data_IF_803157881659
#
_entry.id   IF_803157881659
#
_cell.length_a   1.000
_cell.length_b   1.000
_cell.length_c   1.000
_cell.angle_alpha   90.00
_cell.angle_beta   90.00
_cell.angle_gamma   90.00
#
_symmetry.space_group_name_H-M   'P 1'
#
loop_
_entity.id
_entity.type
_entity.pdbx_description
1 polymer ?
#
# COMPACT_ATOMS: atom_id res chain seq x y z
N UNK A 1 16.24 9.95 1.73
CA UNK A 1 16.11 10.53 2.95
C UNK A 1 16.49 9.19 4.33
N UNK A 2 16.15 7.89 4.33
CA UNK A 2 16.38 6.66 4.76
C UNK A 2 16.76 5.47 3.75
N UNK A 3 17.76 4.21 4.31
CA UNK A 3 17.77 3.19 3.49
C UNK A 3 17.13 2.30 4.06
N UNK A 4 15.97 1.35 3.57
CA UNK A 4 15.29 0.62 3.81
C UNK A 4 16.30 -0.66 3.43
N UNK A 5 16.03 -2.08 4.63
CA UNK A 5 16.50 -3.36 4.36
C UNK A 5 16.11 -3.90 5.01
N UNK A 6 15.10 -4.93 4.37
CA UNK A 6 14.09 -6.30 4.49
C UNK A 6 13.73 -6.63 2.77
N UNK A 7 12.42 -7.34 3.06
CA UNK A 7 11.87 -8.08 1.49
C UNK A 7 11.72 -6.99 1.02
N UNK A 8 11.48 -5.60 1.10
CA UNK A 8 10.62 -4.81 0.28
C UNK A 8 9.98 -3.35 0.77
N UNK A 9 9.26 -3.09 -0.51
CA UNK A 9 8.56 -1.78 0.14
C UNK A 9 7.26 -1.42 -0.72
N UNK A 10 5.91 -1.57 -0.10
CA UNK A 10 5.14 -1.11 -1.04
C UNK A 10 4.41 0.39 -1.02
N UNK A 11 4.01 0.47 -2.69
CA UNK A 11 3.85 2.11 -2.04
C UNK A 11 2.54 1.87 -3.05
N UNK A 12 1.48 2.42 -2.46
CA UNK A 12 -0.31 2.12 -2.66
C UNK A 12 -0.90 3.37 -2.33
N UNK A 13 -1.93 3.22 -3.56
CA UNK A 13 -3.21 3.99 -3.25
C UNK A 13 -4.16 4.25 -2.54
N UNK A 14 -4.86 4.64 -2.20
CA UNK A 14 -6.10 4.23 -1.16
C UNK A 14 -7.11 3.07 -1.10
N UNK A 15 -7.08 2.94 -2.57
CA UNK A 15 -7.37 1.75 -3.11
C UNK A 15 -6.81 0.65 -3.12
N UNK A 16 -5.49 0.62 -3.02
CA UNK A 16 -4.40 -0.75 -2.81
C UNK A 16 -4.37 -0.93 -1.92
N UNK A 17 -4.66 0.09 -0.67
CA UNK A 17 -4.55 -0.12 0.83
C UNK A 17 -5.23 -1.57 1.15
N UNK A 18 -6.45 -2.21 0.80
CA UNK A 18 -6.48 -3.38 0.97
C UNK A 18 -6.21 -4.38 0.50
N UNK A 19 -5.26 -4.68 -0.41
CA UNK A 19 -4.81 -5.38 -1.13
C UNK A 19 -3.59 -6.00 -0.49
N UNK A 20 -2.30 -5.70 -0.96
CA UNK A 20 -1.12 -6.36 -0.54
C UNK A 20 -0.53 -5.48 0.59
N UNK A 21 -1.02 -3.93 0.63
CA UNK A 21 -0.52 -3.20 2.00
C UNK A 21 -1.40 -3.46 3.02
N UNK A 22 -2.40 -4.27 2.57
CA UNK A 22 -2.56 -4.56 4.54
C UNK A 22 -2.52 -5.94 4.96
N UNK A 23 -2.01 -6.84 3.86
CA UNK A 23 -1.42 -8.19 4.75
C UNK A 23 -0.07 -7.45 4.70
N UNK A 24 1.06 -6.70 4.42
CA UNK A 24 2.15 -5.96 5.36
C UNK A 24 2.18 -5.39 6.42
N UNK A 25 0.63 -5.44 7.05
CA UNK A 25 0.70 -4.73 8.05
C UNK A 25 0.04 -3.00 7.96
N UNK A 26 -0.23 -2.65 7.09
CA UNK A 26 -1.08 -1.60 6.60
C UNK A 26 -2.14 -1.16 6.98
N UNK A 27 -2.45 0.07 6.95
CA UNK A 27 -3.82 0.27 7.23
C UNK A 27 -4.65 0.29 6.31
N UNK A 28 -5.82 0.12 6.04
CA UNK A 28 -7.14 -0.06 5.22
C UNK A 28 -7.61 1.66 5.22
N UNK A 29 -7.94 2.38 4.29
CA UNK A 29 -7.93 3.71 3.98
C UNK A 29 -9.17 3.21 2.74
N UNK A 30 -10.15 4.12 3.12
CA UNK A 30 -11.28 4.80 2.46
C UNK A 30 -10.62 5.42 0.85
N UNK A 31 -11.24 5.03 -0.07
CA UNK A 31 -11.18 5.99 -1.55
C UNK A 31 -10.73 7.03 -1.20
N UNK A 32 -11.99 8.07 -1.09
CA UNK A 32 -11.94 9.36 -1.29
C UNK A 32 -10.70 10.29 0.01
N UNK A 33 -10.00 9.19 0.98
CA UNK A 33 -9.02 10.00 1.64
C UNK A 33 -7.48 10.13 0.90
N UNK A 34 -7.50 11.33 0.00
CA UNK A 34 -6.56 11.96 -0.86
C UNK A 34 -5.06 11.46 -0.31
N UNK A 35 -4.53 10.43 -0.05
CA UNK A 35 -3.46 10.31 0.60
C UNK A 35 -2.45 9.03 -0.79
N UNK A 36 -0.78 8.60 -0.25
CA UNK A 36 -0.81 7.73 -0.57
C UNK A 36 -0.03 6.81 0.50
N UNK A 37 -0.64 5.71 0.44
CA UNK A 37 0.62 4.34 1.70
C UNK A 37 1.82 4.02 0.76
N UNK A 38 2.79 4.25 2.32
CA UNK A 38 4.04 3.60 2.18
C UNK A 38 3.98 2.80 3.27
N UNK A 39 3.95 1.04 2.91
CA UNK A 39 4.11 -0.16 3.94
C UNK A 39 5.38 -0.74 3.88
N UNK A 40 6.50 -1.15 4.41
CA UNK A 40 7.45 -1.52 4.20
C UNK A 40 7.02 -3.13 4.22
N UNK A 41 7.71 -3.98 3.70
CA UNK A 41 7.40 -5.48 4.08
C UNK A 41 9.17 -6.27 4.42
N UNK A 42 8.42 -6.96 5.68
CA UNK A 42 9.23 -7.31 6.66
C UNK A 42 10.37 -6.48 6.78
N UNK A 43 10.47 -5.55 7.51
CA UNK A 43 11.65 -4.71 7.72
C UNK A 43 12.96 -4.88 9.02
N UNK A 44 14.01 -5.08 8.44
CA UNK A 44 14.81 -5.34 9.54
C UNK A 44 14.90 -4.33 10.72
N UNK A 45 14.42 -3.22 10.76
CA UNK A 45 13.93 -2.00 11.94
C UNK A 45 12.66 -2.29 12.36
N UNK A 46 12.97 -2.56 13.67
CA UNK A 46 11.10 -2.54 13.91
C UNK A 46 10.74 -1.13 14.23
N UNK A 47 11.36 -0.30 14.19
CA UNK A 47 10.94 1.21 14.10
C UNK A 47 10.62 1.65 12.75
N UNK A 48 10.71 0.74 11.59
CA UNK A 48 9.87 0.91 10.21
C UNK A 48 8.57 0.50 10.60
N UNK A 49 7.32 1.15 10.77
CA UNK A 49 6.45 1.37 10.44
C UNK A 49 5.62 1.72 9.28
N UNK A 50 4.58 1.08 8.80
CA UNK A 50 3.90 2.10 7.73
C UNK A 50 3.85 3.50 7.91
N UNK A 51 3.36 4.07 6.80
CA UNK A 51 3.09 5.77 7.12
C UNK A 51 2.44 6.13 5.81
N UNK A 52 1.16 7.22 6.08
CA UNK A 52 0.43 7.76 5.15
C UNK A 52 0.93 8.94 5.16
N UNK A 53 0.99 9.32 3.53
CA UNK A 53 1.61 10.29 2.85
C UNK A 53 0.78 11.58 2.47
N UNK A 54 0.65 12.38 1.94
CA UNK A 54 -0.42 13.50 1.16
C UNK A 54 -0.24 12.94 -0.51
N UNK A 55 -1.38 13.06 -1.19
CA UNK A 55 -1.73 12.81 -2.16
C UNK A 55 -0.08 13.56 -3.38
N UNK A 56 0.28 14.92 -2.59
CA UNK A 56 1.10 15.85 -3.35
C UNK A 56 2.28 14.98 -3.44
N UNK A 57 2.56 14.34 -2.37
CA UNK A 57 3.98 13.70 -2.10
C UNK A 57 4.44 13.43 -3.47
N UNK A 58 6.17 13.35 -3.59
CA UNK A 58 6.76 12.45 -4.62
C UNK A 58 7.72 12.08 -4.14
N UNK A 59 7.83 10.62 -4.64
CA UNK A 59 8.52 9.73 -4.24
C UNK A 59 9.86 9.24 -4.92
N UNK A 60 10.76 9.12 -4.38
CA UNK A 60 12.07 8.39 -5.21
C UNK A 60 12.53 7.10 -4.21
N UNK A 61 12.34 6.07 -5.19
CA UNK A 61 13.04 4.85 -4.76
C UNK A 61 14.24 4.55 -5.45
N UNK A 62 15.72 5.08 -5.05
CA UNK A 62 16.72 4.12 -6.05
C UNK A 62 17.42 3.47 -5.00
N UNK A 63 18.01 2.40 -6.32
CA UNK A 63 19.09 1.46 -5.46
C UNK A 63 20.09 1.48 -5.36
N UNK A 64 20.62 1.43 -4.51
CA UNK A 64 22.26 2.26 -3.80
C UNK A 64 23.63 1.26 -4.71
N UNK A 65 24.36 2.00 -4.93
CA UNK A 65 25.40 1.47 -5.75
C UNK A 65 26.02 0.37 -5.33
N UNK A 66 25.80 0.71 -3.75
CA UNK A 66 26.83 -0.89 -2.75
C UNK A 66 25.38 -1.41 -2.81
N UNK A 67 24.41 -1.61 -3.07
CA UNK A 67 23.05 -2.55 -3.27
C UNK A 67 23.61 -4.29 -3.71
N UNK A 68 23.73 -5.83 -2.63
CA UNK A 68 24.03 -6.55 -2.84
C UNK A 68 23.85 -7.46 -4.00
N UNK A 69 22.21 -6.95 -4.14
CA UNK A 69 21.23 -7.56 -5.06
C UNK A 69 20.40 -6.45 -5.58
N UNK A 70 20.11 -7.16 -7.15
CA UNK A 70 19.18 -6.18 -7.86
C UNK A 70 17.66 -6.44 -7.09
N UNK A 71 17.19 -5.01 -7.52
CA UNK A 71 15.95 -5.21 -7.02
C UNK A 71 14.93 -5.80 -7.79
N UNK A 72 13.54 -5.61 -7.28
CA UNK A 72 12.22 -5.63 -8.48
C UNK A 72 11.27 -5.10 -8.33
N UNK A 73 10.69 -4.36 -9.31
CA UNK A 73 9.10 -3.36 -9.48
C UNK A 73 8.37 -4.55 -9.90
N UNK A 74 7.29 -4.02 -9.57
CA UNK A 74 5.73 -4.38 -9.61
C UNK A 74 4.87 -3.65 -10.03
N UNK A 75 4.00 -3.58 -10.77
CA UNK A 75 2.70 -2.78 -10.51
C UNK A 75 1.53 -3.34 -10.80
N UNK A 76 0.55 -3.31 -9.90
CA UNK A 76 -0.46 -4.00 -9.35
C UNK A 76 -0.41 -5.33 -9.79
N UNK A 77 0.54 -5.85 -9.02
CA UNK A 77 1.06 -7.28 -8.87
C UNK A 77 1.56 -7.98 -10.61
N UNK A 78 1.69 -6.57 -11.60
CA UNK A 78 1.92 -7.42 -13.19
C UNK A 78 3.13 -6.44 -13.54
N UNK A 79 3.54 -7.24 -14.70
CA UNK A 79 4.70 -6.05 -15.58
C UNK A 79 6.25 -6.19 -14.56
N UNK A 80 6.49 -7.02 -13.98
CA UNK A 80 7.93 -6.73 -13.34
C UNK A 80 9.30 -6.99 -13.97
N UNK A 81 9.82 -5.78 -13.56
CA UNK A 81 10.55 -5.46 -14.03
C UNK A 81 11.86 -5.16 -12.63
N UNK A 82 13.24 -5.78 -13.77
CA UNK A 82 14.06 -6.10 -12.65
C UNK A 82 14.94 -4.55 -12.99
N UNK A 83 15.74 -4.08 -11.22
CA UNK A 83 16.10 -2.30 -10.96
C UNK A 83 17.81 -2.96 -10.78
N UNK A 84 18.60 -1.92 -11.66
CA UNK A 84 19.91 -2.44 -11.13
C UNK A 84 20.19 -1.66 -10.70
N UNK A 85 21.50 -1.65 -9.87
CA UNK A 85 22.06 -0.58 -9.20
C UNK A 85 22.67 0.91 -10.00
N UNK A 86 22.15 2.13 -9.64
CA UNK A 86 22.20 3.35 -9.87
C UNK A 86 20.52 3.63 -10.19
N UNK A 87 19.89 2.53 -10.64
CA UNK A 87 18.41 2.95 -10.96
C UNK A 87 17.20 3.76 -9.86
N UNK A 88 16.26 4.35 -10.47
CA UNK A 88 15.40 4.83 -9.53
C UNK A 88 13.96 4.79 -10.28
N UNK A 89 13.31 4.71 -8.85
CA UNK A 89 11.73 4.45 -9.42
C UNK A 89 10.70 5.68 -8.92
N UNK A 90 10.31 6.77 -9.76
CA UNK A 90 9.91 7.98 -9.41
C UNK A 90 8.64 7.59 -9.03
N UNK A 91 7.70 8.04 -8.12
CA UNK A 91 6.28 7.92 -8.20
C UNK A 91 5.76 8.93 -7.29
N UNK A 92 4.33 9.26 -8.07
CA UNK A 92 3.33 10.56 -7.74
C UNK A 92 2.00 10.12 -7.93
N UNK A 93 1.03 10.21 -7.41
CA UNK A 93 -0.12 10.70 -7.52
C UNK A 93 -0.33 10.73 -9.09
N UNK A 94 -1.56 9.88 -9.89
CA UNK A 94 -1.68 10.29 -11.09
C UNK A 94 -2.41 11.77 -11.36
N UNK A 95 -2.82 12.12 -12.23
CA UNK A 95 -3.66 13.09 -12.86
C UNK A 95 -4.87 12.94 -13.39
N UNK A 96 -4.71 11.59 -13.84
CA UNK A 96 -6.10 11.16 -14.12
C UNK A 96 -6.65 9.49 -13.40
N UNK A 97 -7.48 10.07 -12.96
CA UNK A 97 -8.31 9.15 -11.70
C UNK A 97 -8.64 7.97 -12.45
N UNK A 98 -9.33 6.43 -11.70
CA UNK A 98 -10.20 5.83 -12.62
C UNK A 98 -11.35 6.22 -12.13
N UNK A 99 -12.35 6.22 -12.91
CA UNK A 99 -13.39 6.49 -12.20
C UNK A 99 -14.39 5.05 -12.12
N UNK A 100 -14.78 4.98 -10.78
CA UNK A 100 -15.78 3.75 -10.35
C UNK A 100 -17.24 4.27 -10.16
N UNK A 101 -17.83 3.23 -10.34
CA UNK A 101 -19.41 3.47 -10.50
C UNK A 101 -19.69 3.05 -9.24
N UNK A 102 -20.84 3.20 -8.15
CA UNK A 102 -21.07 2.84 -7.16
C UNK A 102 -22.58 1.92 -7.23
N UNK A 103 -22.76 1.01 -6.32
CA UNK A 103 -24.06 0.75 -6.14
C UNK A 103 -24.94 1.50 -5.58
N UNK A 104 -24.70 2.31 -4.31
CA UNK A 104 -25.52 3.03 -4.24
C UNK A 104 -24.99 4.41 -3.38
N UNK A 105 -23.90 4.24 -2.58
CA UNK A 105 -22.95 5.66 -1.82
C UNK A 105 -21.34 4.64 -2.09
N UNK A 106 -20.32 5.65 -1.83
CA UNK A 106 -19.37 5.41 -1.92
C UNK A 106 -19.09 4.89 -0.67
N UNK A 107 -19.69 5.33 0.35
CA UNK A 107 -18.95 5.26 2.15
C UNK A 107 -19.93 3.79 2.47
N UNK A 108 -20.94 3.66 2.19
CA UNK A 108 -21.97 2.72 2.11
C UNK A 108 -21.36 1.18 1.23
N UNK A 109 -20.86 1.40 0.26
CA UNK A 109 -20.46 0.04 -0.44
C UNK A 109 -19.18 0.02 -0.17
N UNK A 110 -18.30 0.67 0.56
CA UNK A 110 -16.93 0.27 0.90
C UNK A 110 -16.91 -0.35 1.93
N UNK A 111 -17.71 0.14 3.38
CA UNK A 111 -18.06 -0.86 4.33
C UNK A 111 -18.75 -1.62 4.09
N UNK A 112 -19.53 -2.17 3.42
CA UNK A 112 -20.20 -3.49 2.99
C UNK A 112 -19.36 -4.36 2.24
N UNK A 113 -18.40 -3.85 1.50
CA UNK A 113 -17.57 -4.48 0.96
C UNK A 113 -16.11 -5.20 1.94
N UNK A 114 -15.63 -4.24 3.56
CA UNK A 114 -14.98 -4.34 3.98
C UNK A 114 -15.71 -6.03 4.88
N UNK A 115 -16.77 -5.59 5.43
CA UNK A 115 -17.75 -6.84 5.67
C UNK A 115 -17.44 -7.94 5.44
N UNK A 116 -18.37 -8.01 4.31
CA UNK A 116 -18.04 -9.53 3.21
C UNK A 116 -17.06 -9.83 3.06
N UNK A 117 -16.25 -9.44 2.20
CA UNK A 117 -14.52 -9.83 2.01
C UNK A 117 -13.23 -10.12 3.24
N UNK A 118 -13.63 -9.49 4.31
CA UNK A 118 -12.73 -9.62 5.44
C UNK A 118 -13.57 -9.60 6.97
N UNK A 119 -14.38 -9.97 7.04
CA UNK A 119 -15.69 -10.08 7.97
C UNK A 119 -15.24 -9.19 8.96
N UNK A 120 -14.85 -7.63 8.48
CA UNK A 120 -14.52 -7.02 9.50
C UNK A 120 -15.66 -6.25 10.81
N UNK A 121 -14.87 -6.68 11.79
CA UNK A 121 -15.36 -6.67 12.86
C UNK A 121 -16.59 -7.65 13.07
N UNK A 122 -16.71 -8.52 12.28
CA UNK A 122 -17.87 -9.39 12.79
C UNK A 122 -17.63 -10.74 14.07
N UNK A 123 -18.32 -10.25 14.70
CA UNK A 123 -18.29 -11.02 16.64
C UNK A 123 -19.08 -11.76 16.28
N UNK A 124 -18.96 -13.32 17.02
CA UNK A 124 -19.27 -14.34 17.32
C UNK A 124 -20.12 -13.87 18.84
N UNK A 125 -21.31 -14.00 18.89
CA UNK A 125 -22.04 -13.18 20.20
C UNK A 125 -21.73 -14.95 21.23
N UNK A 126 -21.09 -13.74 22.59
CA UNK A 126 -20.56 -14.72 23.37
C UNK A 126 -22.02 -15.20 24.15
N UNK A 127 -21.79 -16.84 24.46
CA UNK A 127 -23.18 -17.47 25.12
C UNK A 127 -22.87 -16.45 26.37
N UNK A 128 -23.64 -16.36 27.14
CA UNK A 128 -24.52 -16.03 28.65
C UNK A 128 -23.86 -17.17 29.20
N UNK A 129 -22.85 -16.99 30.29
CA UNK A 129 -22.58 -17.67 31.30
C UNK A 129 -23.25 -18.57 32.28
#
# INVERSE_FOLDING_TARGET
>A
ITKVQGDGIIVATPTGSTAYSTAAGGSMVHPNVPCMLFTPICPHSLSFRPVILPDSARLELKIPEDARSNAWVSFDGKRRQQLSRGDSVRISMSQHPLPTVNKSDQTGDWFRSLIRCLNWNERLDQKAL
#
